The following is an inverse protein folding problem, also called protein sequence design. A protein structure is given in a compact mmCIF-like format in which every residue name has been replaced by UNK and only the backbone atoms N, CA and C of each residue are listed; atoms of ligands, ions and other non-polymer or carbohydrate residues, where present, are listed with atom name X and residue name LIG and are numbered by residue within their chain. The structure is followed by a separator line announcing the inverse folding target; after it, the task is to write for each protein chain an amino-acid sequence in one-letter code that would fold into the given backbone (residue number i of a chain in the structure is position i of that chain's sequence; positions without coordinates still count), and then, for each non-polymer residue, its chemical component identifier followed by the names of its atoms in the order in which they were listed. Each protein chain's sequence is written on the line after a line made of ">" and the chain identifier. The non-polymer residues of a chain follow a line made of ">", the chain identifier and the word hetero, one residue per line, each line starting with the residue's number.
data_IF_265370386513
#
_entry.id   IF_265370386513
#
_cell.length_a   1.000
_cell.length_b   1.000
_cell.length_c   1.000
_cell.angle_alpha   90.00
_cell.angle_beta   90.00
_cell.angle_gamma   90.00
#
_symmetry.space_group_name_H-M   'P 1'
#
loop_
_entity.id
_entity.type
_entity.pdbx_description
1 polymer ?
#
# COMPACT_ATOMS: atom_id res chain seq x y z
N UNK A 1 14.27 9.51 -29.74
CA UNK A 1 13.02 10.54 -29.19
C UNK A 1 12.31 9.83 -28.19
N UNK A 2 12.09 9.78 -26.50
CA UNK A 2 11.53 8.78 -26.09
C UNK A 2 10.31 9.37 -26.01
N UNK A 3 9.17 8.21 -26.44
CA UNK A 3 7.89 8.16 -25.98
C UNK A 3 7.08 8.41 -24.73
N UNK A 4 6.52 9.47 -24.87
CA UNK A 4 6.24 9.44 -23.44
C UNK A 4 4.99 9.16 -23.41
N UNK A 5 4.65 8.15 -22.77
CA UNK A 5 3.17 7.22 -22.46
C UNK A 5 2.59 8.10 -21.22
N UNK A 6 1.11 8.63 -21.80
CA UNK A 6 0.30 9.28 -20.62
C UNK A 6 0.37 8.25 -19.27
N UNK A 7 -0.11 8.40 -18.45
CA UNK A 7 -0.32 8.00 -17.42
C UNK A 7 -1.48 7.46 -16.64
N UNK A 8 -1.91 7.10 -16.07
CA UNK A 8 -3.50 6.60 -16.42
C UNK A 8 -4.70 7.28 -15.77
N UNK A 9 -3.76 8.29 -14.62
CA UNK A 9 -4.59 9.31 -14.09
C UNK A 9 -4.67 10.59 -14.94
N UNK A 10 -3.57 11.13 -15.90
CA UNK A 10 -3.68 11.94 -17.12
C UNK A 10 -4.62 11.77 -18.29
N UNK A 11 -4.88 9.96 -18.28
CA UNK A 11 -5.74 8.93 -19.18
C UNK A 11 -6.96 10.04 -18.84
N UNK A 12 -7.48 9.19 -17.62
CA UNK A 12 -8.92 9.66 -16.76
C UNK A 12 -9.26 10.95 -16.88
N UNK A 13 -8.47 11.39 -16.65
CA UNK A 13 -8.59 13.41 -16.73
C UNK A 13 -8.92 14.25 -18.02
N UNK A 14 -8.37 13.10 -19.15
CA UNK A 14 -8.60 13.48 -20.17
C UNK A 14 -10.05 12.90 -20.77
N UNK A 15 -10.50 11.75 -20.10
CA UNK A 15 -11.72 11.23 -20.35
C UNK A 15 -12.67 11.91 -19.53
N UNK A 16 -12.51 12.12 -18.61
CA UNK A 16 -13.74 12.63 -17.60
C UNK A 16 -14.15 14.84 -18.95
N UNK A 17 -12.83 15.15 -18.95
CA UNK A 17 -12.79 16.91 -19.58
C UNK A 17 -13.22 16.28 -21.01
N UNK A 18 -13.34 15.21 -21.84
CA UNK A 18 -14.16 15.30 -22.78
C UNK A 18 -15.72 14.72 -22.61
N UNK A 19 -15.51 14.23 -21.60
CA UNK A 19 -17.32 13.24 -21.25
C UNK A 19 -17.97 15.00 -20.76
N UNK A 20 -16.82 15.41 -19.88
CA UNK A 20 -18.04 17.14 -19.75
C UNK A 20 -18.53 18.12 -20.80
N UNK A 21 -17.19 18.27 -21.93
CA UNK A 21 -17.15 19.48 -22.33
C UNK A 21 -17.21 18.77 -24.35
N UNK A 22 -16.73 17.54 -24.76
CA UNK A 22 -16.91 17.03 -25.66
C UNK A 22 -18.64 17.07 -26.32
N UNK A 23 -18.57 16.59 -27.99
CA UNK A 23 -19.79 16.04 -28.16
C UNK A 23 -20.25 14.47 -28.63
N UNK A 24 -21.11 13.76 -28.28
CA UNK A 24 -22.31 14.22 -27.11
C UNK A 24 -21.63 14.69 -25.80
N UNK A 25 -21.90 15.95 -25.09
CA UNK A 25 -21.49 15.62 -23.68
C UNK A 25 -22.22 15.03 -23.20
N UNK A 26 -21.88 13.86 -22.09
CA UNK A 26 -22.67 13.15 -20.67
C UNK A 26 -22.27 13.79 -19.61
N UNK A 27 -22.52 14.71 -18.88
CA UNK A 27 -21.89 15.47 -17.31
C UNK A 27 -22.75 14.05 -16.75
N UNK A 28 -23.33 13.51 -16.66
CA UNK A 28 -23.78 12.21 -15.81
C UNK A 28 -22.59 11.15 -15.58
N UNK A 29 -22.43 10.66 -16.94
CA UNK A 29 -21.38 9.62 -17.12
C UNK A 29 -20.18 10.14 -16.18
N UNK A 30 -19.79 11.87 -16.54
CA UNK A 30 -18.33 12.65 -16.21
C UNK A 30 -18.45 12.17 -14.72
N UNK A 31 -19.61 12.49 -14.04
CA UNK A 31 -19.69 12.75 -12.68
C UNK A 31 -19.64 11.59 -11.98
N UNK A 32 -20.43 10.04 -12.92
CA UNK A 32 -19.80 8.91 -12.56
C UNK A 32 -18.84 8.67 -12.50
N UNK A 33 -18.09 8.60 -13.80
CA UNK A 33 -16.34 8.21 -13.63
C UNK A 33 -15.86 9.36 -12.68
N UNK A 34 -15.96 10.45 -12.52
CA UNK A 34 -15.51 10.86 -11.65
C UNK A 34 -15.29 10.22 -10.08
N UNK A 35 -17.10 9.81 -9.70
CA UNK A 35 -16.63 9.33 -8.04
C UNK A 35 -16.50 8.28 -7.99
N UNK A 36 -16.89 7.28 -9.23
CA UNK A 36 -15.40 5.89 -9.66
C UNK A 36 -14.02 6.18 -9.28
N UNK A 37 -13.78 6.87 -10.71
CA UNK A 37 -12.27 7.88 -10.58
C UNK A 37 -11.90 8.34 -8.98
N UNK A 38 -12.79 9.06 -7.83
CA UNK A 38 -12.45 9.04 -6.76
C UNK A 38 -12.20 8.28 -5.84
N UNK A 39 -13.45 7.26 -5.95
CA UNK A 39 -13.30 6.30 -4.78
C UNK A 39 -12.78 4.90 -5.41
N UNK A 40 -11.60 4.86 -6.72
CA UNK A 40 -10.81 4.57 -7.13
C UNK A 40 -9.32 5.02 -6.67
N UNK A 41 -9.27 6.23 -6.51
CA UNK A 41 -8.44 7.42 -6.55
C UNK A 41 -8.13 7.51 -4.79
N UNK A 42 -9.46 7.35 -4.31
CA UNK A 42 -9.05 6.81 -2.56
C UNK A 42 -8.67 5.12 -2.53
N UNK A 43 -8.82 4.27 -3.53
CA UNK A 43 -8.16 3.27 -3.56
C UNK A 43 -6.66 3.25 -4.31
N UNK A 44 -6.18 4.50 -4.96
CA UNK A 44 -5.30 4.76 -5.74
C UNK A 44 -4.71 5.92 -5.43
N UNK A 45 -4.65 6.75 -4.42
CA UNK A 45 -4.34 7.60 -3.93
C UNK A 45 -3.07 7.29 -3.21
N UNK A 46 -2.99 6.36 -3.60
CA UNK A 46 -1.08 5.55 -3.65
C UNK A 46 -0.76 5.66 -5.11
N UNK A 47 -0.60 6.31 -6.16
CA UNK A 47 -0.57 6.85 -7.64
C UNK A 47 1.17 7.59 -7.29
N UNK A 48 0.97 7.93 -6.43
CA UNK A 48 2.70 8.89 -5.73
C UNK A 48 2.52 8.03 -4.45
N UNK A 49 3.97 7.21 -4.47
CA UNK A 49 4.56 6.15 -3.18
C UNK A 49 5.22 5.18 -3.56
N UNK A 50 6.14 4.66 -3.32
CA UNK A 50 7.73 3.83 -3.76
C UNK A 50 6.61 2.45 -3.34
N UNK A 51 6.91 1.88 -4.51
CA UNK A 51 6.60 -0.16 -3.73
C UNK A 51 7.80 -0.62 -3.22
N UNK A 52 7.12 -1.38 -1.93
CA UNK A 52 8.36 -1.81 -1.41
C UNK A 52 8.14 -3.17 -1.67
N UNK A 53 9.30 -3.81 -2.08
CA UNK A 53 9.24 -5.44 -2.73
C UNK A 53 9.76 -6.25 -1.50
N UNK A 54 9.05 -7.13 -0.70
CA UNK A 54 9.68 -8.01 0.32
C UNK A 54 9.26 -9.43 -0.26
N UNK A 55 10.02 -10.26 0.58
CA UNK A 55 9.20 -11.84 0.68
C UNK A 55 8.62 -12.49 2.33
N UNK A 56 7.55 -12.62 1.90
CA UNK A 56 6.74 -12.87 2.86
C UNK A 56 6.44 -14.43 3.01
N UNK A 57 5.79 -15.22 4.20
CA UNK A 57 5.62 -16.63 4.49
C UNK A 57 4.19 -16.61 3.54
N UNK A 58 3.88 -17.65 2.70
CA UNK A 58 2.95 -17.68 1.88
C UNK A 58 1.31 -18.05 2.60
N UNK A 59 1.17 -18.53 3.62
CA UNK A 59 -0.12 -18.88 4.45
C UNK A 59 0.02 -17.83 5.13
N UNK A 60 0.63 -17.24 5.96
CA UNK A 60 0.59 -15.23 6.64
C UNK A 60 -0.09 -14.39 5.58
N UNK A 61 -0.03 -14.81 3.80
CA UNK A 61 0.05 -13.87 2.96
C UNK A 61 -1.42 -14.44 2.64
N UNK A 62 -1.77 -15.63 2.42
CA UNK A 62 -3.28 -16.57 2.22
C UNK A 62 -4.04 -16.19 3.34
N UNK A 63 -3.83 -16.37 4.71
CA UNK A 63 -4.49 -15.95 5.61
C UNK A 63 -5.09 -14.32 5.36
N UNK A 64 -4.41 -13.52 5.56
CA UNK A 64 -4.54 -11.67 4.99
C UNK A 64 -5.51 -11.77 3.99
N UNK A 65 -5.46 -12.73 3.39
CA UNK A 65 -6.05 -12.96 1.90
C UNK A 65 -5.30 -11.79 0.71
N UNK A 66 -5.63 -11.95 -0.32
CA UNK A 66 -5.07 -11.37 -1.77
C UNK A 66 -5.92 -9.55 -1.81
N UNK A 67 -6.64 -9.73 -2.03
CA UNK A 67 -7.63 -8.01 -2.32
C UNK A 67 -7.41 -7.35 -1.22
N UNK A 68 -6.99 -8.31 0.20
CA UNK A 68 -6.45 -6.97 2.01
C UNK A 68 -5.02 -6.47 1.80
N UNK A 69 -3.85 -7.30 1.51
CA UNK A 69 -2.77 -7.20 1.63
C UNK A 69 -1.84 -5.55 1.63
N UNK A 70 -2.81 -4.84 0.67
CA UNK A 70 -2.46 -3.13 0.15
C UNK A 70 -2.80 -2.25 1.52
N UNK A 71 -4.29 -3.22 2.20
CA UNK A 71 -5.25 -2.40 3.03
C UNK A 71 -4.13 -2.27 4.39
N UNK A 72 -4.26 -3.72 4.62
CA UNK A 72 -3.49 -4.13 6.10
C UNK A 72 -2.20 -3.16 5.91
N UNK A 73 -1.73 -3.86 4.93
CA UNK A 73 0.24 -3.15 4.97
C UNK A 73 0.06 -1.29 5.44
N UNK A 74 -1.00 -0.27 4.78
CA UNK A 74 -1.05 0.66 5.03
C UNK A 74 -1.42 1.42 6.09
N UNK A 75 -2.21 0.12 6.77
CA UNK A 75 -3.04 0.91 7.91
C UNK A 75 -2.04 0.05 9.27
N UNK A 76 -1.12 -0.82 8.67
CA UNK A 76 0.34 -1.53 9.44
C UNK A 76 1.36 0.06 9.88
N UNK A 77 1.62 0.32 8.53
CA UNK A 77 2.29 1.62 8.85
C UNK A 77 1.86 2.58 9.30
N UNK A 78 0.51 2.44 9.16
CA UNK A 78 0.00 4.17 10.36
C UNK A 78 -0.27 3.84 11.70
N UNK A 79 -0.36 2.49 11.69
CA UNK A 79 -0.30 2.42 13.30
C UNK A 79 1.02 2.44 14.02
N UNK A 80 1.65 1.82 12.99
CA UNK A 80 2.93 1.80 13.66
C UNK A 80 3.77 3.25 13.39
N UNK A 81 3.61 4.05 13.30
CA UNK A 81 3.93 5.46 13.06
C UNK A 81 3.30 5.89 14.43
N UNK A 82 1.93 5.68 14.84
CA UNK A 82 1.48 6.37 15.84
C UNK A 82 1.77 5.52 17.48
N UNK A 83 2.83 4.54 17.04
CA UNK A 83 3.07 4.03 17.83
C UNK A 83 2.04 2.49 18.64
N UNK A 84 1.14 2.22 17.88
CA UNK A 84 0.01 1.06 17.96
C UNK A 84 0.29 -0.11 17.56
N UNK A 85 1.44 -0.20 16.91
CA UNK A 85 1.89 -1.51 16.13
C UNK A 85 3.75 -1.97 17.13
N UNK A 86 3.74 -3.24 17.31
CA UNK A 86 5.27 -3.10 16.96
C UNK A 86 5.40 -4.41 16.35
N UNK A 87 6.97 -3.73 15.31
CA UNK A 87 7.35 -4.39 14.84
C UNK A 87 8.46 -5.48 14.75
N UNK A 88 7.72 -6.74 13.84
CA UNK A 88 8.04 -8.25 14.37
C UNK A 88 9.72 -8.14 13.60
N UNK A 89 10.52 -8.71 14.97
CA UNK A 89 11.68 -9.23 14.92
C UNK A 89 12.53 -9.93 13.44
N UNK A 90 11.42 -10.69 12.88
CA UNK A 90 11.65 -11.64 12.04
C UNK A 90 12.24 -12.59 12.89
N UNK A 91 11.64 -13.25 14.04
CA UNK A 91 11.53 -14.35 14.59
C UNK A 91 11.24 -15.42 13.58
N UNK A 92 11.74 -16.45 13.34
CA UNK A 92 12.09 -18.06 12.51
C UNK A 92 10.32 -18.50 12.66
N UNK A 93 9.69 -19.36 11.80
CA UNK A 93 8.39 -19.85 12.01
C UNK A 93 8.14 -21.10 11.09
N UNK A 94 8.48 -20.89 9.88
CA UNK A 94 7.86 -21.79 8.67
C UNK A 94 9.38 -22.07 7.78
N UNK A 95 9.74 -23.33 7.35
CA UNK A 95 10.41 -23.95 6.04
C UNK A 95 9.08 -23.43 5.22
N UNK A 96 8.33 -22.31 5.17
CA UNK A 96 7.14 -22.11 4.33
C UNK A 96 7.82 -21.68 3.08
N UNK A 97 7.17 -21.70 2.11
CA UNK A 97 7.13 -21.52 0.85
C UNK A 97 7.32 -19.42 0.59
N UNK A 98 8.15 -18.83 1.04
CA UNK A 98 8.12 -17.13 0.55
C UNK A 98 8.17 -17.16 -0.34
N UNK A 99 6.69 -16.30 -0.11
CA UNK A 99 6.67 -15.73 -1.56
C UNK A 99 7.05 -14.05 -1.84
N UNK A 100 7.43 -13.85 -3.22
CA UNK A 100 7.78 -12.52 -3.26
C UNK A 100 6.42 -11.71 -3.21
N UNK A 101 6.24 -10.76 -2.78
CA UNK A 101 5.32 -9.89 -3.15
C UNK A 101 5.47 -8.17 -2.86
N UNK A 102 4.84 -7.53 -2.99
CA UNK A 102 4.94 -5.95 -3.00
C UNK A 102 3.76 -5.16 -2.87
N UNK A 103 3.89 -4.28 -1.73
CA UNK A 103 2.96 -3.60 -1.33
C UNK A 103 3.47 -2.03 -1.91
N UNK A 104 2.42 -1.41 -2.01
CA UNK A 104 2.78 0.40 -2.16
C UNK A 104 2.35 0.79 -1.22
N UNK A 105 3.25 1.78 -0.45
CA UNK A 105 3.02 2.93 0.38
C UNK A 105 3.25 4.07 0.05
N UNK A 106 2.44 4.87 0.46
CA UNK A 106 2.90 6.26 -0.19
C UNK A 106 3.91 6.99 0.79
N UNK A 107 4.47 8.04 0.01
CA UNK A 107 5.79 8.17 0.30
C UNK A 107 6.28 9.22 1.58
N UNK A 108 5.09 9.83 1.85
CA UNK A 108 4.95 10.31 3.25
C UNK A 108 5.38 9.58 4.60
N UNK A 109 4.07 8.70 4.42
CA UNK A 109 4.25 7.42 5.24
C UNK A 109 5.43 6.73 5.06
N UNK A 110 5.87 6.14 3.90
CA UNK A 110 7.01 5.32 4.05
C UNK A 110 7.98 6.17 4.38
N UNK A 111 8.31 7.49 4.40
CA UNK A 111 9.52 8.14 5.44
C UNK A 111 9.55 8.45 6.57
N UNK A 112 8.26 8.70 7.22
CA UNK A 112 7.74 8.50 8.30
C UNK A 112 8.12 7.21 9.35
N UNK A 113 7.54 6.08 8.28
CA UNK A 113 7.87 4.78 8.89
C UNK A 113 9.48 4.63 8.93
N UNK A 114 10.23 5.13 7.66
CA UNK A 114 11.91 4.80 7.65
C UNK A 114 12.23 5.51 9.23
N UNK A 115 11.93 6.54 9.09
CA UNK A 115 12.67 7.46 9.96
C UNK A 115 12.44 7.01 11.70
N UNK A 116 11.16 6.47 11.86
CA UNK A 116 10.50 5.77 12.77
C UNK A 116 11.48 4.79 13.49
N UNK A 117 10.96 3.73 12.26
CA UNK A 117 12.39 2.48 12.10
C UNK A 117 14.03 2.45 12.47
N UNK A 118 13.95 3.84 12.08
CA UNK A 118 16.00 4.17 12.64
C UNK A 118 15.82 4.22 14.17
N UNK A 119 15.14 5.40 14.32
CA UNK A 119 15.00 5.37 15.62
C UNK A 119 14.85 3.96 16.66
N UNK A 120 13.70 3.27 16.50
CA UNK A 120 13.58 1.98 17.08
C UNK A 120 14.56 1.04 16.65
N UNK A 121 15.38 1.04 15.86
CA UNK A 121 16.62 0.36 15.92
C UNK A 121 17.85 0.59 16.50
N UNK A 122 18.02 1.61 17.46
CA UNK A 122 18.97 2.47 18.29
C UNK A 122 18.56 1.43 19.74
N UNK A 123 16.92 2.17 19.79
CA UNK A 123 16.59 1.68 21.26
C UNK A 123 16.17 0.18 21.33
N UNK A 124 16.02 -0.65 20.50
CA UNK A 124 15.91 -2.04 20.49
C UNK A 124 17.21 -2.65 19.91
N UNK A 125 18.07 -2.68 19.78
CA UNK A 125 19.22 -2.75 19.15
C UNK A 125 19.66 -3.75 18.11
N UNK A 126 18.24 -3.86 17.65
CA UNK A 126 18.28 -4.55 16.09
C UNK A 126 18.04 -3.71 15.34
N UNK A 127 17.84 -4.19 13.72
CA UNK A 127 18.07 -3.32 13.03
C UNK A 127 16.10 -3.30 12.25
N UNK A 128 15.80 -2.56 12.53
CA UNK A 128 14.27 -2.48 11.97
C UNK A 128 14.09 -1.95 10.60
N UNK A 129 13.04 -1.97 9.55
CA UNK A 129 12.88 -1.87 8.47
C UNK A 129 11.58 -1.76 8.42
N UNK A 130 11.11 -1.19 7.05
CA UNK A 130 9.89 -1.12 6.89
C UNK A 130 9.08 -2.58 6.69
N UNK A 131 9.90 -3.33 6.01
CA UNK A 131 9.33 -4.86 5.95
C UNK A 131 8.85 -5.55 7.43
N UNK A 132 9.58 -5.19 8.60
CA UNK A 132 9.54 -5.84 9.38
C UNK A 132 7.99 -5.11 10.32
N UNK A 133 7.64 -4.12 10.10
CA UNK A 133 6.36 -3.34 10.03
C UNK A 133 5.15 -4.40 9.52
N UNK A 134 5.66 -4.52 8.08
CA UNK A 134 4.59 -4.96 7.26
C UNK A 134 4.33 -6.36 8.08
N UNK A 135 5.18 -7.51 8.40
CA UNK A 135 4.94 -8.50 8.77
C UNK A 135 4.25 -8.60 9.99
N UNK A 136 4.76 -7.57 10.81
CA UNK A 136 3.88 -7.61 12.41
C UNK A 136 2.17 -7.50 11.74
N UNK A 137 1.79 -6.48 11.12
CA UNK A 137 0.99 -6.06 10.47
C UNK A 137 -0.16 -6.94 9.97
N UNK A 138 0.61 -7.92 9.09
CA UNK A 138 -0.67 -9.32 8.37
C UNK A 138 -0.06 -10.17 9.51
N UNK A 139 0.53 -10.69 10.61
CA UNK A 139 0.54 -11.26 11.76
C UNK A 139 -1.03 -11.16 12.73
N UNK A 140 -0.72 -9.54 13.12
CA UNK A 140 -2.08 -9.72 13.67
C UNK A 140 -3.61 -9.11 13.14
N UNK A 141 -3.27 -9.07 11.59
CA UNK A 141 -4.78 -9.21 10.94
C UNK A 141 -5.19 -10.70 11.02
N UNK A 142 -4.12 -11.26 10.94
CA UNK A 142 -4.20 -13.10 10.61
C UNK A 142 -4.61 -13.63 12.19
N UNK A 143 -4.34 -13.02 13.11
CA UNK A 143 -3.84 -13.50 14.55
C UNK A 143 -5.97 -12.84 14.73
N UNK A 144 -6.48 -11.73 14.87
CA UNK A 144 -7.24 -11.20 15.02
C UNK A 144 -8.75 -11.29 14.33
N UNK A 145 -8.47 -13.01 13.48
CA UNK A 145 -9.43 -13.28 12.66
C UNK A 145 -9.77 -14.88 12.91
N UNK A 146 -9.01 -15.54 14.04
CA UNK A 146 -9.10 -16.51 14.69
C UNK A 146 -9.64 -16.35 16.09
#
# INVERSE_FOLDING_TARGET
>A
MPSHKPTAGEVIRAAISHLRTGGPARPDLADAVEAMAEQRFRGWAGAEGTTVKFKADRELLSGVGAGRVQKVAEEGCRRFVAGQLVPARTVRGAAGQKTSTSVRVDDDLLARVTARCTQLSADLGWTVKPVNVLVAAFEEDVAARE
#
